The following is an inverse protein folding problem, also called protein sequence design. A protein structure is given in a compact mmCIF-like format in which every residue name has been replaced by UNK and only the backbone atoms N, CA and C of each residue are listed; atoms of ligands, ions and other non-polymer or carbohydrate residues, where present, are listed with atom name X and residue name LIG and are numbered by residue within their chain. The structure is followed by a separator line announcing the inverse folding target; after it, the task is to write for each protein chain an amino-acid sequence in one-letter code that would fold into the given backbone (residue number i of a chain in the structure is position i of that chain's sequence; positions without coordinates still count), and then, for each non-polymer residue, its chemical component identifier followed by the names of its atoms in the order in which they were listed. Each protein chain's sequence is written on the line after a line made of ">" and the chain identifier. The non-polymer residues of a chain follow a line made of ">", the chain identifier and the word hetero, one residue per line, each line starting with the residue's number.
data_IF_481729914963
#
_entry.id   IF_481729914963
#
_cell.length_a   1.000
_cell.length_b   1.000
_cell.length_c   1.000
_cell.angle_alpha   90.00
_cell.angle_beta   90.00
_cell.angle_gamma   90.00
#
_symmetry.space_group_name_H-M   'P 1'
#
loop_
_entity.id
_entity.type
_entity.pdbx_description
1 polymer ?
#
# COMPACT_ATOMS: atom_id res chain seq x y z
N UNK A 1 10.51 -9.38 -5.75
CA UNK A 1 10.72 -7.67 -5.93
C UNK A 1 10.81 -7.41 -4.70
N UNK A 2 11.70 -6.76 -4.36
CA UNK A 2 11.70 -5.88 -3.24
C UNK A 2 11.46 -4.60 -3.24
N UNK A 3 11.25 -3.71 -2.24
CA UNK A 3 10.53 -2.40 -1.98
C UNK A 3 10.99 -2.05 -0.74
N UNK A 4 10.19 -0.68 -0.64
CA UNK A 4 10.32 0.32 0.24
C UNK A 4 8.33 0.86 0.29
N UNK A 5 8.40 0.87 1.83
CA UNK A 5 7.11 1.78 2.08
C UNK A 5 7.89 2.66 3.23
N UNK A 6 7.14 3.97 3.31
CA UNK A 6 7.14 5.39 4.19
C UNK A 6 5.90 5.99 4.58
N UNK A 7 5.96 6.59 5.85
CA UNK A 7 5.04 7.26 6.60
C UNK A 7 5.35 8.69 5.89
N UNK A 8 7.01 8.55 5.72
CA UNK A 8 7.37 10.47 5.38
C UNK A 8 7.08 10.50 3.85
N UNK A 9 7.74 11.78 3.03
CA UNK A 9 8.10 11.92 2.16
C UNK A 9 9.24 11.32 1.50
N UNK A 10 9.09 10.93 0.31
CA UNK A 10 10.14 9.93 -0.72
C UNK A 10 11.48 10.97 -0.75
N UNK A 11 10.93 12.37 -0.99
CA UNK A 11 12.07 13.12 -1.09
C UNK A 11 13.28 13.38 0.01
N UNK A 12 12.46 12.78 0.94
CA UNK A 12 13.48 12.93 2.51
C UNK A 12 14.22 11.81 2.68
N UNK A 13 13.66 10.60 2.72
CA UNK A 13 13.90 9.38 2.36
C UNK A 13 15.31 9.11 1.63
N UNK A 14 15.07 8.91 0.49
CA UNK A 14 15.65 8.39 -0.61
C UNK A 14 16.73 8.55 -1.02
N UNK A 15 17.58 9.61 -0.15
CA UNK A 15 19.17 9.57 -0.23
C UNK A 15 19.72 8.71 0.84
N UNK A 16 19.11 8.57 1.90
CA UNK A 16 19.33 7.61 3.19
C UNK A 16 19.12 6.27 3.20
N UNK A 17 18.00 6.31 2.54
CA UNK A 17 17.59 4.95 2.08
C UNK A 17 18.56 4.36 0.94
N UNK A 18 18.45 4.57 -0.27
CA UNK A 18 19.48 4.11 -1.19
C UNK A 18 20.73 4.09 -0.50
N UNK A 19 21.38 4.64 -0.04
CA UNK A 19 22.72 4.71 0.64
C UNK A 19 22.57 3.48 1.48
N UNK A 20 21.88 3.02 2.63
CA UNK A 20 21.85 2.07 3.65
C UNK A 20 21.20 0.87 3.14
N UNK A 21 20.09 0.61 2.22
CA UNK A 21 19.58 -0.62 1.90
C UNK A 21 19.60 -0.88 0.20
N UNK A 22 19.87 0.29 -0.60
CA UNK A 22 20.10 0.13 -1.84
C UNK A 22 18.74 0.45 -2.74
N UNK A 23 18.67 0.47 -3.79
CA UNK A 23 17.48 1.02 -4.61
C UNK A 23 16.51 -0.28 -5.22
N UNK A 24 15.09 0.23 -4.66
CA UNK A 24 14.07 -0.62 -4.39
C UNK A 24 13.32 -0.78 -6.02
N UNK A 25 12.58 -1.95 -5.74
CA UNK A 25 11.81 -2.06 -7.36
C UNK A 25 10.52 -1.57 -7.47
N UNK A 26 9.81 -1.14 -6.26
CA UNK A 26 8.80 -0.04 -5.81
C UNK A 26 8.73 0.75 -4.71
N UNK A 27 8.02 1.74 -4.70
CA UNK A 27 7.53 2.67 -3.38
C UNK A 27 6.15 2.16 -3.05
N UNK A 28 5.82 1.87 -1.87
CA UNK A 28 4.11 2.63 -1.42
C UNK A 28 4.70 3.39 -0.80
N UNK A 29 3.17 4.29 -0.93
CA UNK A 29 2.60 5.62 0.03
C UNK A 29 1.71 5.57 -0.01
N UNK A 30 1.22 6.83 0.91
CA UNK A 30 0.27 6.95 1.66
C UNK A 30 -0.62 8.39 0.60
N UNK A 31 -2.02 8.24 0.72
CA UNK A 31 -2.42 9.22 -0.09
C UNK A 31 -3.41 9.65 1.18
N UNK A 32 -4.19 10.62 0.71
CA UNK A 32 -5.04 11.26 1.76
C UNK A 32 -6.55 10.22 1.58
N UNK A 33 -7.24 9.58 2.75
CA UNK A 33 -7.16 9.84 3.80
C UNK A 33 -5.49 9.86 4.41
N UNK A 34 -4.66 9.95 5.30
CA UNK A 34 -3.88 9.93 6.00
C UNK A 34 -3.63 10.84 6.82
N UNK A 35 -3.11 10.31 8.29
CA UNK A 35 -2.76 10.65 9.52
C UNK A 35 -1.30 10.89 9.39
N UNK A 36 -0.51 10.77 8.37
CA UNK A 36 0.88 10.86 8.30
C UNK A 36 1.15 12.18 6.92
N UNK A 37 2.30 11.67 6.53
CA UNK A 37 2.05 12.71 5.13
C UNK A 37 1.62 12.18 3.87
N UNK A 38 0.49 12.62 3.28
CA UNK A 38 0.04 12.10 1.87
C UNK A 38 0.73 12.47 0.87
N UNK A 39 1.21 11.77 -0.47
CA UNK A 39 1.57 12.15 -1.63
C UNK A 39 0.95 12.95 -2.37
N UNK A 40 -0.10 12.79 -1.75
CA UNK A 40 -0.95 13.79 -3.15
C UNK A 40 -1.01 15.03 -2.62
N UNK A 41 -0.04 15.48 -1.78
CA UNK A 41 -0.01 17.07 -0.97
C UNK A 41 0.97 17.50 -1.88
N UNK A 42 2.34 16.91 -2.69
CA UNK A 42 3.11 17.16 -3.33
C UNK A 42 3.44 16.27 -4.27
N UNK A 43 2.35 15.60 -5.06
CA UNK A 43 2.44 14.61 -5.82
C UNK A 43 3.56 14.49 -7.08
N UNK A 44 4.21 15.72 -7.77
CA UNK A 44 5.40 16.40 -8.40
C UNK A 44 6.91 15.65 -7.85
N UNK A 45 7.06 16.23 -6.96
CA UNK A 45 8.35 16.07 -5.98
C UNK A 45 8.26 14.64 -5.48
N UNK A 46 7.23 14.12 -5.19
CA UNK A 46 7.22 13.12 -4.71
C UNK A 46 7.70 11.88 -5.36
N UNK A 47 7.00 11.76 -6.72
CA UNK A 47 7.28 11.14 -8.09
C UNK A 47 8.31 11.51 -8.41
N UNK A 48 9.01 12.00 -8.36
CA UNK A 48 10.58 12.51 -8.51
C UNK A 48 11.15 11.73 -8.23
N UNK A 49 10.88 12.09 -6.54
CA UNK A 49 11.86 11.18 -6.22
C UNK A 49 11.44 9.75 -6.05
N UNK A 50 10.13 8.96 -6.41
CA UNK A 50 10.36 7.29 -6.08
C UNK A 50 10.76 7.22 -7.87
N UNK A 51 11.12 7.83 -8.84
CA UNK A 51 11.45 8.44 -10.31
C UNK A 51 13.08 8.29 -9.79
N UNK A 52 13.74 8.73 -9.14
CA UNK A 52 15.18 8.95 -8.56
C UNK A 52 15.68 7.89 -7.73
N UNK A 53 14.61 7.23 -7.06
CA UNK A 53 14.82 6.55 -5.77
C UNK A 53 14.74 4.86 -6.61
N UNK A 54 14.34 4.58 -7.68
CA UNK A 54 13.68 3.33 -8.15
C UNK A 54 15.34 2.64 -8.80
N UNK A 55 15.22 1.28 -8.67
CA UNK A 55 16.00 0.62 -9.88
C UNK A 55 16.18 0.74 -10.75
N UNK A 56 15.42 0.58 -11.87
CA UNK A 56 14.84 0.50 -13.09
C UNK A 56 13.34 1.38 -13.62
N UNK A 57 12.40 0.57 -13.12
CA UNK A 57 11.14 1.34 -13.85
C UNK A 57 10.17 1.91 -12.51
N UNK A 58 9.95 2.66 -12.05
CA UNK A 58 9.77 3.03 -11.15
C UNK A 58 8.08 3.07 -10.84
N UNK A 59 7.68 2.00 -9.45
CA UNK A 59 6.33 1.72 -9.18
C UNK A 59 5.77 2.50 -8.54
N UNK A 60 4.69 2.94 -8.31
CA UNK A 60 4.17 3.35 -6.92
C UNK A 60 2.40 3.08 -6.52
N UNK A 61 2.89 1.88 -4.98
CA UNK A 61 1.69 1.02 -4.85
C UNK A 61 1.26 2.75 -4.14
N UNK A 62 -0.01 2.19 -3.66
CA UNK A 62 -1.01 2.99 -2.86
C UNK A 62 -1.53 2.55 -1.63
N UNK A 63 -1.68 2.93 -0.31
CA UNK A 63 -2.50 2.96 0.56
C UNK A 63 -2.92 4.11 1.24
N UNK A 64 -3.95 3.91 2.07
CA UNK A 64 -4.98 4.87 2.07
C UNK A 64 -5.09 4.47 3.57
N UNK A 65 -4.49 5.81 5.05
CA UNK A 65 -4.54 5.18 6.43
C UNK A 65 -5.59 6.28 7.17
N UNK A 66 -6.92 6.20 7.27
CA UNK A 66 -7.79 6.81 7.59
C UNK A 66 -7.25 6.58 9.16
N UNK A 67 -7.73 7.43 10.16
CA UNK A 67 -7.90 7.84 11.67
C UNK A 67 -8.38 5.93 11.74
N UNK A 68 -7.64 5.28 12.80
CA UNK A 68 -7.35 4.07 12.85
C UNK A 68 -9.04 3.79 13.57
N UNK A 69 -9.34 4.80 14.78
CA UNK A 69 -10.63 4.98 15.29
C UNK A 69 -11.94 4.87 14.16
N UNK A 70 -11.64 4.75 13.26
CA UNK A 70 -12.83 5.03 12.12
C UNK A 70 -12.83 3.88 11.85
N UNK A 71 -12.04 2.72 11.89
CA UNK A 71 -12.47 1.33 10.85
C UNK A 71 -13.43 0.82 11.49
N UNK A 72 -13.70 0.72 12.87
CA UNK A 72 -14.95 0.44 13.67
C UNK A 72 -15.89 0.84 13.32
N UNK A 73 -16.22 1.88 12.18
CA UNK A 73 -16.97 2.56 11.81
C UNK A 73 -18.08 2.03 11.10
N UNK A 74 -19.25 3.04 10.39
CA UNK A 74 -20.07 2.59 9.41
C UNK A 74 -20.05 2.71 7.73
N UNK A 75 -20.86 1.73 7.24
CA UNK A 75 -20.71 1.88 6.13
C UNK A 75 -20.46 3.18 5.71
N UNK A 76 -21.40 4.06 5.56
CA UNK A 76 -20.97 5.68 5.10
C UNK A 76 -20.07 6.06 5.35
N UNK A 77 -19.11 5.87 6.30
CA UNK A 77 -17.79 6.33 6.87
C UNK A 77 -16.75 5.51 6.24
N UNK A 78 -16.79 4.32 5.90
CA UNK A 78 -16.30 3.47 4.82
C UNK A 78 -15.90 4.35 3.22
N UNK A 79 -17.38 4.19 3.19
CA UNK A 79 -17.40 5.03 1.81
C UNK A 79 -16.72 6.58 1.59
N UNK A 80 -16.92 7.19 2.50
CA UNK A 80 -16.44 8.54 2.18
C UNK A 80 -15.08 8.93 2.80
N UNK A 81 -14.03 8.04 3.10
CA UNK A 81 -12.59 7.69 3.49
C UNK A 81 -12.55 7.28 1.86
N UNK A 82 -12.66 6.14 1.34
CA UNK A 82 -12.57 5.65 0.00
C UNK A 82 -12.91 6.64 -1.05
N UNK A 83 -13.91 7.39 -1.15
CA UNK A 83 -13.72 8.70 -1.68
C UNK A 83 -12.84 9.73 -1.97
N UNK A 84 -12.50 9.77 -0.69
CA UNK A 84 -11.14 10.73 -0.65
C UNK A 84 -10.28 10.42 -0.76
N UNK A 85 -9.49 8.92 -0.50
CA UNK A 85 -8.74 7.90 -1.25
C UNK A 85 -8.83 8.16 -2.90
N UNK A 86 -9.84 7.61 -3.56
CA UNK A 86 -9.68 7.37 -4.79
C UNK A 86 -9.93 9.20 -5.53
N UNK A 87 -10.53 9.99 -4.71
CA UNK A 87 -10.42 11.21 -5.55
C UNK A 87 -8.39 12.03 -5.35
N UNK A 88 -8.05 11.22 -4.18
CA UNK A 88 -6.75 11.80 -4.50
C UNK A 88 -5.75 11.21 -5.00
N UNK A 89 -6.09 9.64 -5.23
CA UNK A 89 -5.01 8.80 -6.56
C UNK A 89 -5.59 9.64 -7.72
N UNK A 90 -6.83 9.92 -8.06
CA UNK A 90 -7.51 10.43 -9.43
C UNK A 90 -6.32 12.02 -9.73
N UNK A 91 -6.59 12.85 -8.45
CA UNK A 91 -5.75 14.49 -8.66
C UNK A 91 -4.48 13.72 -9.10
N UNK A 92 -3.88 12.71 -8.41
CA UNK A 92 -2.19 12.51 -8.12
C UNK A 92 -2.29 12.30 -9.65
N UNK A 93 -2.41 11.61 -10.56
CA UNK A 93 -2.70 10.80 -11.58
C UNK A 93 -3.18 12.02 -12.47
N UNK A 94 -3.36 12.39 -12.64
CA UNK A 94 -4.14 13.92 -13.45
C UNK A 94 -2.45 14.91 -13.43
N UNK A 95 -2.21 14.94 -12.03
CA UNK A 95 -1.49 15.98 -11.82
C UNK A 95 0.20 15.47 -12.22
N UNK A 96 0.81 14.49 -12.66
CA UNK A 96 1.88 13.99 -12.66
C UNK A 96 1.76 13.37 -14.49
N UNK A 97 1.82 14.06 -15.51
CA UNK A 97 1.80 13.74 -16.53
C UNK A 97 2.36 12.18 -16.83
N UNK A 98 3.57 11.84 -16.33
CA UNK A 98 3.97 10.87 -16.80
C UNK A 98 3.51 9.07 -15.66
N UNK A 99 2.59 9.71 -14.78
CA UNK A 99 1.84 8.13 -14.19
C UNK A 99 0.79 7.86 -15.14
N UNK A 100 1.13 6.25 -14.91
CA UNK A 100 0.28 5.63 -15.83
C UNK A 100 -0.50 4.54 -14.86
N UNK A 101 -1.51 3.93 -14.74
CA UNK A 101 -2.27 2.70 -14.38
C UNK A 101 -1.24 1.36 -14.59
N UNK A 102 -1.84 0.37 -13.91
CA UNK A 102 -1.13 -0.65 -14.49
C UNK A 102 -1.30 -1.25 -15.47
N UNK A 103 -0.48 -1.79 -16.63
CA UNK A 103 -1.26 -2.32 -18.10
C UNK A 103 -2.33 -3.54 -17.88
N UNK A 104 -2.46 -4.14 -17.00
CA UNK A 104 -3.13 -5.21 -16.81
C UNK A 104 -4.75 -4.99 -16.22
N UNK A 105 -4.76 -3.15 -15.82
CA UNK A 105 -6.03 -2.29 -15.81
C UNK A 105 -6.59 -3.04 -13.97
N UNK A 106 -5.33 -3.29 -13.28
CA UNK A 106 -5.57 -3.91 -11.85
C UNK A 106 -4.32 -2.76 -10.86
N UNK A 107 -4.88 -2.28 -10.47
CA UNK A 107 -4.44 -1.17 -9.05
C UNK A 107 -5.14 -1.77 -7.69
N UNK A 108 -3.83 -2.15 -7.25
CA UNK A 108 -3.99 -2.58 -5.24
C UNK A 108 -4.30 -1.42 -4.47
N UNK A 109 -5.28 -1.20 -4.28
CA UNK A 109 -5.41 0.31 -3.57
C UNK A 109 -5.55 -0.77 -1.89
N UNK A 110 -4.53 -0.56 -0.75
CA UNK A 110 -4.60 -0.74 0.46
C UNK A 110 -5.19 0.17 1.45
N UNK A 111 -5.89 -0.28 2.24
CA UNK A 111 -6.27 0.16 3.30
C UNK A 111 -5.54 -0.21 4.47
N UNK A 112 -5.14 0.92 5.10
CA UNK A 112 -4.19 0.39 6.41
C UNK A 112 -4.72 0.00 7.59
N UNK A 113 -4.93 -0.95 7.86
CA UNK A 113 -5.30 -1.47 9.63
C UNK A 113 -4.19 -1.89 10.30
N UNK A 114 -3.88 -1.57 11.31
CA UNK A 114 -2.81 -1.64 12.59
C UNK A 114 -3.33 -3.09 13.34
N UNK A 115 -2.12 -3.30 13.86
CA UNK A 115 -2.47 -4.87 14.77
C UNK A 115 -3.30 -5.27 15.89
N UNK A 116 -3.65 -3.59 16.20
CA UNK A 116 -4.00 -3.19 17.94
C UNK A 116 -5.87 -2.55 17.31
N UNK A 117 -6.15 -2.54 16.03
CA UNK A 117 -7.24 -2.08 15.72
C UNK A 117 -8.30 -2.51 14.94
N UNK A 118 -9.70 -2.57 15.15
CA UNK A 118 -10.68 -3.13 14.74
C UNK A 118 -11.28 -2.53 13.37
N UNK A 119 -10.85 -3.98 12.21
CA UNK A 119 -12.34 -3.19 10.85
C UNK A 119 -13.37 -3.72 11.14
N UNK A 120 -14.60 -3.00 11.33
CA UNK A 120 -16.01 -3.71 10.98
C UNK A 120 -16.06 -4.22 9.69
N UNK A 121 -17.28 -4.86 9.67
CA UNK A 121 -17.87 -5.44 8.11
C UNK A 121 -18.55 -4.62 7.71
N UNK A 122 -19.02 -3.44 8.10
CA UNK A 122 -20.19 -2.60 7.83
C UNK A 122 -19.33 -1.29 6.82
N UNK A 123 -17.92 -1.38 7.82
CA UNK A 123 -16.77 -0.23 7.16
C UNK A 123 -16.38 -0.85 6.21
N UNK A 124 -15.65 -2.30 6.14
CA UNK A 124 -15.05 -2.74 4.95
C UNK A 124 -15.80 -2.85 3.37
N UNK A 125 -17.17 -3.01 3.88
CA UNK A 125 -17.90 -2.83 2.88
C UNK A 125 -18.16 -1.57 2.02
N UNK A 126 -18.71 -0.58 3.07
CA UNK A 126 -18.67 0.65 2.55
C UNK A 126 -17.38 1.40 1.68
N UNK A 127 -16.26 0.82 2.63
CA UNK A 127 -14.64 1.45 1.82
C UNK A 127 -14.36 0.24 0.21
N UNK A 128 -14.31 -0.70 0.33
CA UNK A 128 -14.24 -1.42 -0.65
C UNK A 128 -14.99 -1.49 -1.56
N UNK A 129 -16.53 -1.14 -1.64
CA UNK A 129 -17.75 -1.13 -2.50
C UNK A 129 -17.51 0.18 -3.35
N UNK A 130 -17.09 1.12 -2.49
CA UNK A 130 -16.49 1.99 -3.66
C UNK A 130 -15.13 2.01 -4.38
N UNK A 131 -14.30 1.78 -3.89
CA UNK A 131 -13.34 1.18 -4.43
C UNK A 131 -13.41 0.41 -5.73
N UNK A 132 -13.95 -0.81 -5.18
CA UNK A 132 -14.38 -1.63 -6.85
C UNK A 132 -14.92 -1.23 -7.75
N UNK A 133 -16.03 -0.26 -7.39
CA UNK A 133 -16.68 0.02 -8.03
C UNK A 133 -16.76 0.84 -9.01
N UNK A 134 -15.61 1.84 -8.58
CA UNK A 134 -15.21 3.32 -8.99
C UNK A 134 -14.65 3.15 -11.04
N UNK A 135 -15.29 3.90 -11.68
CA UNK A 135 -15.30 3.22 -13.05
C UNK A 135 -14.16 4.75 -13.24
N UNK A 136 -12.96 4.69 -13.97
CA UNK A 136 -12.17 5.23 -14.14
C UNK A 136 -11.53 4.94 -15.69
N UNK A 137 -10.71 5.42 -16.75
CA UNK A 137 -10.08 5.12 -17.82
C UNK A 137 -10.93 4.17 -18.51
N UNK A 138 -12.05 3.98 -18.83
CA UNK A 138 -12.90 3.07 -19.65
C UNK A 138 -12.94 1.16 -18.71
N UNK A 139 -12.79 1.37 -17.33
CA UNK A 139 -12.58 0.02 -16.45
C UNK A 139 -12.93 0.81 -14.84
N UNK A 140 -12.78 -0.95 -14.05
CA UNK A 140 -12.67 -0.60 -12.60
C UNK A 140 -11.06 -0.86 -12.41
N UNK A 141 -10.43 0.03 -12.16
CA UNK A 141 -9.06 -0.20 -12.41
C UNK A 141 -8.32 -0.43 -10.41
N UNK A 142 -9.76 0.09 -9.60
CA UNK A 142 -8.77 -0.06 -8.39
C UNK A 142 -9.52 -1.24 -7.47
N UNK A 143 -8.35 -1.85 -7.14
CA UNK A 143 -8.86 -3.30 -6.56
C UNK A 143 -8.63 -2.72 -4.89
N UNK A 144 -9.61 -2.98 -4.14
CA UNK A 144 -9.60 -2.84 -2.60
C UNK A 144 -8.52 -4.56 -2.18
N UNK A 145 -7.91 -3.73 -0.97
CA UNK A 145 -6.57 -4.54 -0.89
C UNK A 145 -6.98 -4.50 0.64
N UNK A 146 -6.18 -5.41 1.90
CA UNK A 146 -5.95 -5.16 2.95
C UNK A 146 -4.43 -5.09 3.57
N UNK A 147 -4.01 -3.77 4.33
CA UNK A 147 -2.77 -4.21 4.81
C UNK A 147 -3.29 -4.54 6.85
N UNK A 148 -2.29 -5.81 7.19
CA UNK A 148 -3.09 -5.92 8.24
C UNK A 148 -1.85 -7.28 9.06
N UNK A 149 -1.99 -7.46 10.04
CA UNK A 149 -1.52 -8.34 11.02
C UNK A 149 -2.75 -9.79 10.73
N UNK A 150 -1.76 -10.40 10.04
CA UNK A 150 -3.47 -11.78 9.71
C UNK A 150 -3.39 -12.08 11.06
N UNK A 151 -2.88 -12.45 12.15
CA UNK A 151 -3.19 -13.24 13.59
C UNK A 151 -3.51 -12.15 14.56
N UNK A 152 -3.35 -10.97 14.40
CA UNK A 152 -3.54 -9.97 15.52
C UNK A 152 -4.92 -9.98 15.92
N UNK A 153 -5.57 -9.78 17.30
CA UNK A 153 -6.59 -9.60 17.82
C UNK A 153 -7.19 -7.97 17.77
N UNK A 154 -8.35 -7.75 17.55
CA UNK A 154 -9.22 -8.62 16.95
C UNK A 154 -9.21 -9.15 15.41
N UNK A 155 -9.66 -10.21 14.95
CA UNK A 155 -8.86 -10.92 13.99
C UNK A 155 -9.24 -10.09 12.42
N UNK A 156 -8.63 -8.97 11.80
CA UNK A 156 -9.38 -8.41 10.60
C UNK A 156 -9.47 -9.26 9.41
N UNK A 157 -8.77 -10.72 9.31
CA UNK A 157 -9.27 -11.26 8.50
C UNK A 157 -10.52 -11.89 8.27
N UNK A 158 -11.09 -11.97 9.76
CA UNK A 158 -12.16 -12.53 9.86
C UNK A 158 -13.33 -11.96 9.17
N UNK A 159 -12.96 -10.39 8.79
CA UNK A 159 -13.67 -9.68 8.32
C UNK A 159 -14.16 -9.68 6.70
N UNK A 160 -12.41 -10.00 6.49
CA UNK A 160 -12.73 -9.81 4.63
C UNK A 160 -12.96 -10.68 4.53
N UNK A 161 -12.27 -12.28 5.27
CA UNK A 161 -13.07 -13.81 4.98
C UNK A 161 -14.60 -13.83 4.74
N UNK A 162 -15.33 -12.81 5.75
CA UNK A 162 -16.70 -12.96 5.64
C UNK A 162 -17.42 -13.04 4.20
N UNK A 163 -18.71 -14.27 4.65
CA UNK A 163 -19.03 -14.44 3.18
C UNK A 163 -19.99 -13.11 2.58
N UNK A 164 -20.33 -11.89 3.47
CA UNK A 164 -21.07 -11.31 3.57
C UNK A 164 -19.92 -9.77 3.06
N UNK A 165 -18.84 -10.04 3.04
CA UNK A 165 -17.39 -9.18 2.48
C UNK A 165 -17.55 -8.72 1.18
N UNK A 166 -17.34 -7.41 0.91
CA UNK A 166 -17.37 -6.89 -0.55
C UNK A 166 -15.91 -7.83 -1.00
N UNK A 167 -15.75 -8.02 -1.67
CA UNK A 167 -14.63 -8.90 -2.18
C UNK A 167 -12.50 -8.11 -1.99
N UNK A 168 -11.95 -8.41 -1.27
CA UNK A 168 -10.62 -8.50 -0.64
C UNK A 168 -9.81 -8.57 -2.27
N UNK A 169 -8.92 -7.99 -2.74
CA UNK A 169 -8.68 -8.67 -3.99
C UNK A 169 -7.12 -9.44 -3.30
N UNK A 170 -6.17 -8.57 -2.70
CA UNK A 170 -5.21 -9.03 -1.83
C UNK A 170 -4.83 -8.77 -0.70
N UNK A 171 -3.54 -9.39 0.17
CA UNK A 171 -3.64 -9.31 1.29
C UNK A 171 -1.95 -8.36 1.59
N UNK A 172 -1.40 -7.55 2.06
CA UNK A 172 -0.11 -7.20 2.31
C UNK A 172 -0.34 -7.37 3.81
N UNK A 173 0.49 -8.20 4.20
CA UNK A 173 1.31 -9.13 5.52
C UNK A 173 1.99 -7.93 6.29
N UNK A 174 1.57 -7.72 7.47
CA UNK A 174 2.47 -6.78 8.08
C UNK A 174 3.49 -8.00 9.07
N UNK A 175 3.34 -9.45 8.63
CA UNK A 175 4.20 -10.66 9.75
C UNK A 175 4.71 -12.06 8.87
N UNK A 176 5.66 -12.60 9.26
CA UNK A 176 6.07 -12.39 10.70
C UNK A 176 7.45 -10.93 10.18
N UNK A 177 7.76 -10.44 11.16
CA UNK A 177 8.77 -9.26 11.01
C UNK A 177 10.24 -10.43 11.37
N UNK A 178 11.09 -10.27 10.13
CA UNK A 178 12.46 -10.63 10.00
C UNK A 178 13.61 -10.11 10.99
N UNK A 179 13.74 -8.34 10.64
CA UNK A 179 14.35 -7.62 11.13
C UNK A 179 15.93 -8.01 11.06
N UNK A 180 16.30 -8.83 10.11
CA UNK A 180 17.65 -9.41 10.19
C UNK A 180 17.94 -9.70 8.16
N UNK A 181 16.97 -9.21 7.40
CA UNK A 181 17.31 -9.18 6.02
C UNK A 181 17.59 -7.70 5.83
N UNK A 182 17.82 -7.58 3.75
CA UNK A 182 17.88 -6.35 3.39
C UNK A 182 17.29 -6.29 2.27
N UNK A 183 16.87 -5.34 1.33
CA UNK A 183 16.71 -5.36 0.56
C UNK A 183 17.27 -5.81 -0.66
N UNK A 184 18.53 -6.26 -0.77
CA UNK A 184 19.44 -6.81 -1.41
C UNK A 184 19.38 -7.86 -1.35
N UNK A 185 18.88 -8.94 0.09
CA UNK A 185 18.47 -9.90 0.09
C UNK A 185 17.52 -10.28 1.03
N UNK A 186 16.55 -9.96 0.31
CA UNK A 186 15.13 -10.31 0.90
C UNK A 186 14.34 -11.79 1.52
N UNK A 187 13.81 -11.96 2.53
CA UNK A 187 13.92 -13.39 2.90
C UNK A 187 13.17 -14.21 2.31
N UNK A 188 13.16 -15.41 2.15
CA UNK A 188 12.45 -16.47 1.57
C UNK A 188 10.96 -16.15 2.00
N UNK A 189 10.19 -16.08 0.84
CA UNK A 189 8.71 -15.78 1.45
C UNK A 189 7.99 -16.68 2.12
N UNK A 190 7.71 -16.06 3.69
CA UNK A 190 6.84 -16.92 4.51
C UNK A 190 5.86 -15.48 5.43
N UNK A 191 5.03 -14.95 4.35
CA UNK A 191 4.36 -14.03 4.90
C UNK A 191 3.14 -14.66 5.54
N UNK A 192 2.23 -14.21 6.41
CA UNK A 192 1.38 -14.71 7.11
C UNK A 192 0.34 -14.25 6.21
N UNK A 193 -0.96 -14.94 6.01
CA UNK A 193 -1.76 -14.79 5.28
C UNK A 193 -3.22 -15.22 6.13
N UNK A 194 -4.02 -14.10 5.23
CA UNK A 194 -6.01 -14.53 6.07
C UNK A 194 -6.72 -15.72 5.03
N UNK A 195 -7.03 -16.40 5.47
CA UNK A 195 -7.37 -17.90 5.20
C UNK A 195 -7.89 -17.46 3.52
N UNK A 196 -8.92 -16.83 3.10
CA UNK A 196 -9.60 -16.41 2.39
C UNK A 196 -9.11 -15.73 1.04
N UNK A 197 -8.10 -14.39 1.63
CA UNK A 197 -7.79 -13.73 0.68
C UNK A 197 -6.06 -13.58 0.55
N UNK A 198 -5.41 -13.91 -0.99
CA UNK A 198 -4.21 -14.07 -1.50
C UNK A 198 -3.04 -12.84 -0.66
N UNK A 199 -2.28 -13.09 0.18
CA UNK A 199 -0.84 -12.37 0.50
C UNK A 199 -0.63 -12.08 -0.76
N UNK A 200 -0.59 -10.97 -1.14
CA UNK A 200 0.44 -10.52 -2.60
C UNK A 200 1.75 -9.68 -2.55
N UNK A 201 1.48 -9.02 -1.18
CA UNK A 201 2.86 -8.11 -0.23
C UNK A 201 3.11 -8.17 1.29
N UNK A 202 4.49 -8.44 1.32
CA UNK A 202 4.70 -8.65 2.91
C UNK A 202 5.52 -7.47 3.31
N UNK A 203 5.40 -6.87 4.34
CA UNK A 203 6.27 -6.35 4.77
C UNK A 203 7.20 -6.73 6.25
N UNK A 204 8.18 -7.39 5.43
CA UNK A 204 8.92 -8.06 6.37
C UNK A 204 10.46 -7.70 7.88
N UNK A 205 10.14 -6.28 7.44
CA UNK A 205 10.97 -4.99 8.16
C UNK A 205 10.36 -3.92 8.53
N UNK A 206 10.50 -3.65 9.60
CA UNK A 206 9.36 -2.26 10.01
C UNK A 206 10.62 -1.33 11.15
N UNK A 207 10.64 -0.33 10.38
CA UNK A 207 11.90 0.63 11.56
C UNK A 207 11.36 1.14 12.86
N UNK A 208 10.17 1.15 12.78
CA UNK A 208 9.93 0.88 14.51
C UNK A 208 9.39 -0.18 15.16
N UNK A 209 9.96 -1.11 14.80
CA UNK A 209 9.92 -1.86 15.32
C UNK A 209 11.48 -2.70 15.65
N UNK A 210 11.98 -3.27 14.60
CA UNK A 210 13.17 -3.75 14.18
C UNK A 210 14.35 -3.01 14.83
N UNK A 211 15.15 -1.83 14.41
CA UNK A 211 15.78 -0.70 15.11
C UNK A 211 16.12 0.26 14.00
N UNK A 212 15.80 1.63 14.65
CA UNK A 212 15.75 2.97 14.19
C UNK A 212 16.86 2.50 13.08
N UNK A 213 16.98 3.36 11.93
CA UNK A 213 17.91 3.30 11.11
C UNK A 213 17.66 4.75 10.30
N UNK A 214 19.09 5.16 9.65
CA UNK A 214 19.02 6.85 9.35
C UNK A 214 18.06 6.68 7.85
N UNK A 215 17.41 5.82 7.79
CA UNK A 215 16.62 5.62 5.99
C UNK A 215 15.39 5.74 6.20
N UNK A 216 14.57 5.73 7.31
CA UNK A 216 13.20 5.33 7.89
C UNK A 216 12.22 5.77 6.27
N UNK A 217 12.31 4.28 6.36
CA UNK A 217 11.67 3.11 5.67
C UNK A 217 11.47 1.60 5.82
N UNK A 218 10.21 1.08 5.58
CA UNK A 218 9.75 -0.26 5.90
C UNK A 218 10.62 -0.77 4.47
N UNK A 219 10.68 -2.28 4.83
CA UNK A 219 11.25 -3.24 3.67
C UNK A 219 9.98 -4.12 3.19
N UNK A 220 9.35 -4.05 2.14
CA UNK A 220 8.57 -4.56 1.69
C UNK A 220 8.85 -6.01 0.56
N UNK A 221 8.25 -7.15 0.56
CA UNK A 221 8.95 -7.90 -0.52
C UNK A 221 7.26 -8.28 -1.61
N UNK A 222 7.06 -8.64 -2.74
CA UNK A 222 6.19 -9.24 -3.02
C UNK A 222 6.33 -10.61 -3.11
N UNK A 223 5.12 -11.46 -3.44
CA UNK A 223 4.83 -12.87 -3.40
C UNK A 223 5.56 -13.34 -4.67
N UNK A 224 6.30 -14.33 -4.26
CA UNK A 224 7.24 -15.26 -5.55
C UNK A 224 6.54 -15.28 -6.61
N UNK A 225 7.06 -16.01 -7.84
CA UNK A 225 6.35 -15.92 -8.85
C UNK A 225 5.33 -14.89 -9.40
N UNK A 226 5.59 -13.79 -8.68
CA UNK A 226 4.39 -12.50 -9.19
C UNK A 226 5.32 -11.03 -9.14
N UNK A 227 4.51 -10.18 -9.59
CA UNK A 227 5.48 -9.11 -10.00
C UNK A 227 4.59 -8.05 -9.43
N UNK A 228 4.85 -7.83 -7.89
CA UNK A 228 3.79 -6.91 -7.24
C UNK A 228 3.72 -5.88 -8.05
N UNK A 229 5.04 -4.91 -8.55
CA UNK A 229 5.26 -4.09 -8.96
C UNK A 229 4.30 -3.52 -10.11
N UNK A 230 3.66 -4.60 -10.87
CA UNK A 230 2.78 -4.54 -11.81
C UNK A 230 1.13 -3.95 -11.62
N UNK A 231 0.91 -4.53 -9.82
CA UNK A 231 -0.27 -3.17 -9.34
C UNK A 231 -0.38 -2.54 -8.77
N UNK A 232 0.92 -1.46 -9.57
CA UNK A 232 1.19 -0.18 -9.07
C UNK A 232 1.20 0.49 -10.07
N UNK A 233 0.98 1.85 -10.24
CA UNK A 233 0.97 2.82 -10.75
C UNK A 233 2.64 2.82 -11.30
N UNK A 234 2.87 3.07 -12.53
CA UNK A 234 3.85 3.30 -13.73
C UNK A 234 4.40 4.81 -14.03
N UNK A 235 5.33 5.28 -13.56
CA UNK A 235 5.82 6.29 -13.84
C UNK A 235 6.80 5.96 -15.10
N UNK A 236 6.04 6.64 -16.50
CA UNK A 236 6.56 6.38 -18.12
C UNK A 236 7.77 6.69 -17.92
N UNK A 237 8.15 8.24 -17.66
CA UNK A 237 9.11 9.62 -17.99
C UNK A 237 9.30 10.15 -16.27
N UNK A 238 10.24 10.27 -16.28
CA UNK A 238 10.60 11.31 -15.10
C UNK A 238 9.09 12.82 -15.23
N UNK A 239 8.61 13.03 -14.12
CA UNK A 239 7.63 13.91 -13.54
C UNK A 239 8.49 15.07 -13.94
#
# INVERSE_FOLDING_TARGET
>A
MAGFDTASTVQNQVPAAINYWGKPAFWVRYFSPCYYTALNSDPVTECTAVWNGNSSSPRLGVISAPTQSRLNGTSSEGHADAQTFISSLISTYTSVGPLQLPANGVLYCWLDQEASTSLSLSYWNGWAGYVNGYAYAGGHPFHAALYCNPYAAPPNCSVIDSSSAVHCYAVWSSEPLRCSNTLANPPAWAAESCSGVTTMLWQYWDEGICYSTSANVDLDVGRPNTSYGNYCFYLSSKP
#
